data_IF_472511431192
#
_entry.id   IF_472511431192
#
_cell.length_a   1.000
_cell.length_b   1.000
_cell.length_c   1.000
_cell.angle_alpha   90.00
_cell.angle_beta   90.00
_cell.angle_gamma   90.00
#
_symmetry.space_group_name_H-M   'P 1'
#
loop_
_entity.id
_entity.type
_entity.pdbx_description
1 polymer ?
#
# COMPACT_ATOMS: atom_id res chain seq x y z
N UNK A 1 16.24 -7.20 -10.23
CA UNK A 1 16.66 -6.07 -11.25
C UNK A 1 15.10 -4.98 -11.70
N UNK A 2 15.87 -3.64 -12.38
CA UNK A 2 14.14 -2.86 -12.20
C UNK A 2 13.99 -2.99 -13.76
N UNK A 3 12.31 -3.33 -13.87
CA UNK A 3 12.16 -3.35 -15.28
C UNK A 3 10.52 -2.61 -15.49
N UNK A 4 11.03 -2.04 -16.34
CA UNK A 4 9.67 -0.96 -16.79
C UNK A 4 8.78 -1.52 -17.18
N UNK A 5 7.07 -1.46 -16.80
CA UNK A 5 6.31 -1.65 -17.13
C UNK A 5 5.52 -0.19 -17.51
N UNK A 6 4.37 -0.70 -18.75
CA UNK A 6 3.36 -0.10 -18.78
C UNK A 6 2.47 0.56 -17.89
N UNK A 7 1.42 1.69 -18.22
CA UNK A 7 0.61 1.92 -17.52
C UNK A 7 -0.94 1.04 -17.07
N UNK A 8 -0.85 0.31 -17.84
CA UNK A 8 -2.12 -0.81 -17.64
C UNK A 8 -1.21 -1.98 -16.75
N UNK A 9 -0.39 -2.29 -16.88
CA UNK A 9 0.39 -3.36 -16.46
C UNK A 9 1.05 -2.84 -14.52
N UNK A 10 1.03 -1.22 -14.46
CA UNK A 10 0.84 -0.85 -13.06
C UNK A 10 0.09 -0.46 -12.66
N UNK A 11 -1.38 -0.31 -13.39
CA UNK A 11 -3.27 -0.06 -12.71
C UNK A 11 -3.39 -1.89 -12.32
N UNK A 12 -2.86 -2.69 -12.78
CA UNK A 12 -3.18 -4.33 -12.66
C UNK A 12 -2.31 -4.63 -11.49
N UNK A 13 -1.49 -4.19 -11.23
CA UNK A 13 -0.72 -4.15 -9.98
C UNK A 13 -1.11 -4.02 -8.68
N UNK A 14 -1.51 -1.85 -8.88
CA UNK A 14 -2.18 -1.81 -7.65
C UNK A 14 -3.71 -2.04 -7.76
N UNK A 15 -4.38 -2.68 -8.31
CA UNK A 15 -5.38 -2.38 -8.16
C UNK A 15 -5.26 -4.14 -7.43
N UNK A 16 -4.80 -5.09 -7.69
CA UNK A 16 -4.62 -6.45 -6.97
C UNK A 16 -3.98 -6.11 -5.39
N UNK A 17 -2.98 -5.42 -5.14
CA UNK A 17 -2.73 -4.85 -4.17
C UNK A 17 -4.00 -4.35 -3.00
N UNK A 18 -4.16 -3.59 -3.67
CA UNK A 18 -6.33 -2.77 -3.09
C UNK A 18 -6.69 -3.52 -2.49
N UNK A 19 -6.80 -4.43 -3.18
CA UNK A 19 -7.97 -5.82 -3.11
C UNK A 19 -7.21 -6.72 -1.91
N UNK A 20 -6.08 -7.08 -1.76
CA UNK A 20 -5.80 -7.78 -1.10
C UNK A 20 -5.80 -6.75 0.32
N UNK A 21 -5.45 -5.63 0.80
CA UNK A 21 -5.65 -4.65 1.45
C UNK A 21 -6.66 -4.79 2.20
N UNK A 22 -7.88 -4.50 1.06
CA UNK A 22 -9.26 -4.24 1.91
C UNK A 22 -9.92 -5.51 1.86
N UNK A 23 -9.69 -6.85 1.02
CA UNK A 23 -10.02 -7.96 1.96
C UNK A 23 -9.71 -7.79 3.40
N UNK A 24 -8.33 -8.09 3.72
CA UNK A 24 -7.75 -7.98 4.98
C UNK A 24 -8.42 -6.39 6.21
N UNK A 25 -8.61 -5.35 5.39
CA UNK A 25 -9.37 -4.66 6.65
C UNK A 25 -10.41 -4.84 6.83
N UNK A 26 -11.11 -5.72 5.62
CA UNK A 26 -12.57 -5.94 5.88
C UNK A 26 -12.85 -6.46 7.26
N UNK A 27 -11.55 -7.74 7.73
CA UNK A 27 -11.60 -8.51 9.10
C UNK A 27 -10.95 -8.28 9.84
N UNK A 28 -10.57 -7.21 10.08
CA UNK A 28 -9.36 -6.09 10.87
C UNK A 28 -10.56 -5.03 11.61
N UNK A 29 -12.38 -5.15 11.03
CA UNK A 29 -12.47 -3.77 11.28
C UNK A 29 -13.03 -3.26 12.43
N UNK A 30 -13.38 -4.68 13.29
CA UNK A 30 -13.88 -4.40 14.65
C UNK A 30 -12.85 -3.63 15.67
N UNK A 31 -11.25 -3.70 15.16
CA UNK A 31 -10.30 -2.89 15.55
C UNK A 31 -10.23 -1.23 15.48
N UNK A 32 -11.18 -0.86 14.59
CA UNK A 32 -10.74 0.71 14.34
C UNK A 32 -9.68 0.51 13.57
N UNK A 33 -8.73 0.32 12.86
CA UNK A 33 -7.26 0.25 12.28
C UNK A 33 -7.62 -0.63 11.02
N UNK A 34 -6.67 0.76 10.05
CA UNK A 34 -6.43 0.04 8.94
C UNK A 34 -5.04 -0.30 8.39
N UNK A 35 -4.47 -0.60 7.41
CA UNK A 35 -3.66 -1.05 6.91
C UNK A 35 -3.63 -0.02 5.39
N UNK A 36 -2.83 0.71 5.19
CA UNK A 36 -3.34 1.76 4.29
C UNK A 36 -2.40 0.71 2.90
N UNK A 37 -3.29 0.60 1.69
CA UNK A 37 -3.13 -0.08 0.43
C UNK A 37 -1.46 0.43 -0.19
N UNK A 38 -0.96 2.14 0.07
CA UNK A 38 -0.14 2.37 -0.64
C UNK A 38 0.31 3.81 -0.18
N UNK A 39 1.86 4.32 0.13
CA UNK A 39 1.80 5.62 0.14
C UNK A 39 2.83 6.27 -1.11
N UNK A 40 2.16 7.63 -1.25
CA UNK A 40 3.38 8.50 -2.35
C UNK A 40 3.73 9.33 -2.13
N UNK A 41 5.45 8.69 -2.40
CA UNK A 41 6.56 9.70 -2.64
C UNK A 41 6.64 10.55 -2.97
N UNK A 42 7.21 12.21 -3.53
CA UNK A 42 7.28 12.62 -4.57
C UNK A 42 8.26 13.26 -4.23
N UNK A 43 9.71 12.46 -5.17
CA UNK A 43 10.84 13.13 -4.49
C UNK A 43 11.97 13.51 -6.27
N UNK A 44 12.57 14.73 -5.91
CA UNK A 44 13.17 14.92 -7.87
C UNK A 44 12.32 14.64 -8.63
N UNK A 45 11.29 14.77 -8.94
CA UNK A 45 10.11 14.41 -10.00
C UNK A 45 9.89 12.99 -10.20
N UNK A 46 10.02 12.07 -9.74
CA UNK A 46 9.40 10.73 -9.39
C UNK A 46 8.84 10.44 -8.76
N UNK A 47 7.68 9.29 -8.29
CA UNK A 47 6.67 9.22 -7.55
C UNK A 47 7.43 7.75 -7.30
N UNK A 48 7.07 7.81 -5.65
CA UNK A 48 7.75 6.45 -5.17
C UNK A 48 5.98 5.79 -4.64
N UNK A 49 5.94 4.61 -4.73
CA UNK A 49 4.92 3.70 -4.19
C UNK A 49 5.43 2.86 -3.00
N UNK A 50 4.88 2.60 -2.20
CA UNK A 50 5.44 2.07 -0.77
C UNK A 50 3.85 1.14 -0.89
N UNK A 51 4.14 -0.38 -0.43
CA UNK A 51 2.77 -0.43 -0.45
C UNK A 51 2.58 -1.58 1.06
N UNK A 52 1.44 -1.10 1.90
CA UNK A 52 1.27 -1.64 2.95
C UNK A 52 1.72 -1.55 4.09
N UNK A 53 2.62 -0.56 3.86
CA UNK A 53 3.74 -0.49 5.01
C UNK A 53 3.32 0.59 6.42
N UNK A 54 2.12 1.36 6.52
CA UNK A 54 1.43 1.81 7.29
C UNK A 54 0.04 1.76 7.62
N UNK A 55 0.06 2.07 8.99
CA UNK A 55 -1.40 1.89 9.55
C UNK A 55 -2.14 3.16 10.00
N UNK A 56 -3.41 3.18 10.15
CA UNK A 56 -4.08 4.48 10.07
C UNK A 56 -5.40 3.51 11.12
N UNK A 57 -5.41 5.18 12.03
CA UNK A 57 -7.00 4.69 12.54
C UNK A 57 -8.30 5.92 12.03
N UNK A 58 -9.17 5.65 11.82
CA UNK A 58 -10.27 6.80 11.48
C UNK A 58 -10.72 7.32 12.90
N UNK A 59 -10.98 8.39 13.06
CA UNK A 59 -11.18 9.44 14.01
C UNK A 59 -12.01 10.41 13.53
N UNK A 60 -13.50 10.91 13.94
CA UNK A 60 -14.20 12.00 13.93
C UNK A 60 -13.81 13.03 14.89
N UNK A 61 -13.34 13.94 14.08
CA UNK A 61 -12.77 15.29 14.97
C UNK A 61 -13.56 16.83 14.66
N UNK A 62 -14.83 17.18 15.49
CA UNK A 62 -15.09 18.51 14.78
C UNK A 62 -15.83 18.20 13.79
N UNK A 63 -16.94 16.94 13.49
CA UNK A 63 -17.52 16.45 12.67
C UNK A 63 -16.53 15.97 11.28
N UNK A 64 -15.37 16.20 11.13
CA UNK A 64 -14.30 15.51 10.21
C UNK A 64 -13.68 14.76 10.25
N UNK A 65 -13.83 13.51 9.30
CA UNK A 65 -13.32 12.26 9.26
C UNK A 65 -11.70 12.80 9.05
N UNK A 66 -10.96 11.94 10.07
CA UNK A 66 -9.06 12.42 10.13
C UNK A 66 -8.70 10.78 10.27
N UNK A 67 -7.97 10.48 9.37
CA UNK A 67 -6.82 9.54 9.34
C UNK A 67 -5.55 10.28 10.18
N UNK A 68 -5.37 9.39 11.05
CA UNK A 68 -4.47 9.65 12.32
C UNK A 68 -3.51 8.02 11.85
N UNK A 69 -2.11 8.71 11.86
CA UNK A 69 -0.97 7.66 11.80
C UNK A 69 -0.76 6.72 12.99
N UNK A 70 -0.19 5.12 12.67
CA UNK A 70 -0.17 4.92 14.09
C UNK A 70 1.05 4.24 14.14
N UNK A 71 1.88 3.99 12.68
CA UNK A 71 3.36 3.81 12.62
C UNK A 71 3.09 2.68 11.78
N UNK A 72 4.45 1.84 11.57
CA UNK A 72 4.63 0.58 10.45
C UNK A 72 4.18 -0.65 10.98
N UNK A 73 4.36 -0.94 12.58
CA UNK A 73 4.31 -1.87 12.98
C UNK A 73 2.54 -2.22 13.10
N UNK A 74 2.19 -3.59 13.63
CA UNK A 74 1.32 -4.00 13.54
C UNK A 74 1.04 -3.33 15.15
N UNK A 75 -0.45 -2.60 14.99
CA UNK A 75 -0.74 -1.64 16.30
C UNK A 75 -1.78 -2.82 17.34
N UNK A 76 -1.91 -3.73 16.90
CA UNK A 76 -2.64 -4.48 17.65
C UNK A 76 -2.46 -6.20 17.47
N UNK A 77 -1.98 -6.93 18.79
CA UNK A 77 -1.58 -7.82 18.53
C UNK A 77 -2.32 -9.37 18.19
N UNK A 78 -3.75 -8.95 18.60
CA UNK A 78 -4.66 -10.18 18.64
C UNK A 78 -5.42 -10.02 16.94
N UNK A 79 -4.89 -9.16 16.18
CA UNK A 79 -5.46 -8.50 15.11
C UNK A 79 -4.29 -10.41 14.27
N UNK A 80 -5.58 -10.49 13.12
CA UNK A 80 -4.72 -11.38 11.78
C UNK A 80 -3.50 -10.95 11.36
N UNK A 81 -2.14 -11.58 11.17
CA UNK A 81 -1.18 -10.83 10.43
C UNK A 81 -1.78 -9.89 9.06
N UNK A 82 -1.21 -8.67 8.75
CA UNK A 82 -1.04 -8.51 7.28
C UNK A 82 -0.83 -9.18 6.95
N UNK A 83 -1.44 -9.06 4.85
CA UNK A 83 -0.89 -9.68 4.20
C UNK A 83 0.25 -9.69 3.90
N UNK A 84 1.65 -10.84 3.79
CA UNK A 84 2.85 -10.22 3.07
C UNK A 84 2.94 -9.87 1.93
N UNK A 85 3.44 -7.98 1.74
CA UNK A 85 3.95 -7.82 0.67
C UNK A 85 5.31 -7.72 0.14
N UNK A 86 5.82 -8.25 -0.36
CA UNK A 86 7.58 -8.06 -0.63
C UNK A 86 7.93 -6.18 -0.20
N UNK A 87 9.16 -6.45 -0.22
CA UNK A 87 9.80 -4.75 -0.04
C UNK A 87 10.28 -4.45 -1.09
N UNK A 88 8.84 -3.84 -2.41
CA UNK A 88 9.00 -3.33 -3.47
C UNK A 88 9.32 -1.90 -2.97
N UNK A 89 9.69 -1.25 -4.20
CA UNK A 89 9.60 0.31 -4.65
C UNK A 89 9.05 0.97 -6.41
N UNK A 90 8.06 0.93 -6.15
CA UNK A 90 7.51 1.54 -7.71
C UNK A 90 7.93 2.71 -7.75
N UNK A 91 8.52 2.78 -9.09
CA UNK A 91 9.01 4.53 -9.13
C UNK A 91 8.16 4.67 -10.83
N UNK A 92 7.61 5.66 -10.68
CA UNK A 92 6.73 6.68 -11.45
C UNK A 92 7.88 7.38 -12.02
N UNK A 93 8.76 7.28 -13.41
CA UNK A 93 9.62 8.66 -14.28
C UNK A 93 8.77 8.88 -15.58
N UNK A 94 8.74 9.87 -15.48
CA UNK A 94 7.88 10.80 -16.64
C UNK A 94 6.49 9.26 -16.97
N UNK A 95 6.68 9.22 -18.06
CA UNK A 95 5.37 8.44 -18.40
C UNK A 95 5.81 6.81 -18.29
N UNK A 96 6.83 6.04 -17.92
CA UNK A 96 7.21 4.97 -17.29
C UNK A 96 7.54 4.82 -15.98
N UNK A 97 6.39 3.06 -15.65
CA UNK A 97 7.18 2.58 -14.46
C UNK A 97 7.90 1.72 -14.64
N UNK A 98 8.55 2.10 -13.31
CA UNK A 98 10.20 1.18 -12.64
C UNK A 98 9.41 0.10 -11.55
N UNK A 99 9.72 -1.19 -12.03
CA UNK A 99 9.32 -2.31 -10.25
C UNK A 99 10.51 -2.83 -10.44
N UNK A 100 10.91 -3.38 -9.10
CA UNK A 100 11.49 -4.65 -9.12
C UNK A 100 11.04 -5.74 -9.74
N UNK A 101 11.93 -6.65 -10.11
CA UNK A 101 11.39 -7.50 -10.68
C UNK A 101 10.43 -8.76 -10.45
N UNK A 102 11.35 -8.91 -8.51
CA UNK A 102 10.50 -10.00 -8.01
C UNK A 102 9.10 -9.75 -7.78
N UNK A 103 8.47 -8.25 -7.91
CA UNK A 103 7.03 -8.03 -7.72
C UNK A 103 6.41 -8.79 -8.96
N UNK A 104 6.94 -8.86 -9.85
CA UNK A 104 6.16 -9.53 -11.08
C UNK A 104 6.02 -11.29 -11.00
N UNK A 105 7.03 -11.43 -10.14
CA UNK A 105 7.03 -13.11 -9.45
C UNK A 105 5.63 -13.03 -8.57
N UNK A 106 5.20 -12.47 -7.69
CA UNK A 106 4.50 -12.38 -6.92
C UNK A 106 3.02 -12.42 -6.99
N UNK A 107 2.56 -11.74 -8.35
CA UNK A 107 1.15 -12.55 -8.80
C UNK A 107 0.98 -13.52 -10.23
N UNK A 108 2.27 -13.90 -10.32
CA UNK A 108 2.01 -14.80 -11.64
C UNK A 108 1.89 -16.02 -10.55
#
# INVERSE_FOLDING_TARGET
MFIKIDEKQFDNIITKFKELVYDYNSKIKVYDVYLKPFHVVHKNGKKYFYIGKYWYKLEKINGKLKWIYLGKEKPVNEMPDPPKFPEFTIIKDNNDYLVDEKLLYHFK
#
